data_IF_014929159879
#
_entry.id   IF_014929159879
#
_cell.length_a   1.000
_cell.length_b   1.000
_cell.length_c   1.000
_cell.angle_alpha   90.00
_cell.angle_beta   90.00
_cell.angle_gamma   90.00
#
_symmetry.space_group_name_H-M   'P 1'
#
loop_
_entity.id
_entity.type
_entity.pdbx_description
1 polymer ?
#
# COMPACT_ATOMS: atom_id res chain seq x y z
N UNK A 1 -5.01 -10.80 -4.87
CA UNK A 1 -3.82 -11.62 -4.89
C UNK A 1 -4.00 -12.55 -3.81
N UNK A 2 -3.20 -13.80 -4.20
CA UNK A 2 -3.27 -14.88 -3.24
C UNK A 2 -1.99 -14.70 -2.59
N UNK A 3 -1.53 -15.02 -1.37
CA UNK A 3 -0.45 -15.24 -0.64
C UNK A 3 0.46 -15.56 -1.16
N UNK A 4 0.58 -16.83 -1.94
CA UNK A 4 1.24 -17.31 -2.48
C UNK A 4 2.10 -16.96 -3.68
N UNK A 5 1.04 -16.21 -4.74
CA UNK A 5 1.37 -15.24 -5.55
C UNK A 5 2.43 -13.76 -5.22
N UNK A 6 1.56 -13.15 -4.07
CA UNK A 6 2.84 -12.31 -3.25
C UNK A 6 3.79 -12.98 -2.91
N UNK A 7 4.11 -13.91 -2.37
CA UNK A 7 5.40 -14.30 -1.85
C UNK A 7 6.36 -14.91 -2.76
N UNK A 8 5.69 -15.56 -4.04
CA UNK A 8 6.67 -15.58 -5.28
C UNK A 8 7.22 -14.36 -6.01
N UNK A 9 6.76 -13.36 -6.00
CA UNK A 9 6.44 -11.94 -6.37
C UNK A 9 8.21 -11.42 -5.12
N UNK A 10 7.70 -11.47 -4.25
CA UNK A 10 8.75 -11.03 -3.43
C UNK A 10 9.85 -11.83 -3.29
N UNK A 11 9.97 -13.20 -3.25
CA UNK A 11 10.73 -13.71 -3.53
C UNK A 11 11.79 -13.57 -4.80
N UNK A 12 11.15 -13.10 -5.77
CA UNK A 12 11.55 -13.38 -7.39
C UNK A 12 12.45 -12.06 -7.11
N UNK A 13 11.92 -10.71 -6.65
CA UNK A 13 12.31 -9.39 -6.12
C UNK A 13 13.27 -9.73 -5.60
N UNK A 14 13.66 -9.80 -3.97
CA UNK A 14 14.99 -10.10 -3.12
C UNK A 14 15.94 -11.00 -3.76
N UNK A 15 15.39 -11.91 -4.62
CA UNK A 15 16.78 -12.67 -5.52
C UNK A 15 17.19 -12.28 -6.95
N UNK A 16 16.88 -11.19 -7.45
CA UNK A 16 16.85 -9.74 -8.46
C UNK A 16 17.83 -9.09 -8.16
N UNK A 17 17.33 -8.45 -6.94
CA UNK A 17 18.36 -7.69 -5.95
C UNK A 17 20.15 -8.30 -5.28
N UNK A 18 19.71 -9.31 -4.90
CA UNK A 18 20.92 -10.06 -4.43
C UNK A 18 22.04 -10.56 -5.69
N UNK A 19 21.39 -10.93 -7.06
CA UNK A 19 22.15 -10.78 -8.17
C UNK A 19 22.38 -9.35 -9.07
N UNK A 20 22.12 -8.59 -8.51
CA UNK A 20 22.44 -7.54 -9.83
C UNK A 20 23.16 -6.02 -8.56
N UNK A 21 22.77 -6.64 -7.08
CA UNK A 21 23.27 -5.37 -6.46
C UNK A 21 23.67 -6.08 -5.03
N UNK A 22 24.43 -7.03 -4.87
CA UNK A 22 24.30 -7.13 -3.45
C UNK A 22 24.94 -6.46 -2.33
N UNK A 23 23.98 -6.18 -1.49
CA UNK A 23 24.64 -5.20 -0.54
C UNK A 23 25.98 -5.24 -0.15
N UNK A 24 26.41 -6.89 0.27
CA UNK A 24 27.82 -7.17 -0.04
C UNK A 24 28.64 -8.48 -0.22
N UNK A 25 29.61 -8.47 0.11
CA UNK A 25 29.69 -9.85 -0.31
C UNK A 25 29.87 -11.26 0.50
N UNK A 26 29.67 -10.83 1.15
CA UNK A 26 28.75 -11.86 2.58
C UNK A 26 27.56 -11.48 2.97
N UNK A 27 26.48 -10.87 2.92
CA UNK A 27 25.42 -9.90 3.14
C UNK A 27 24.53 -10.26 1.43
N UNK A 28 23.14 -10.85 2.02
CA UNK A 28 22.04 -10.61 0.84
C UNK A 28 20.84 -9.80 1.93
N UNK A 29 19.93 -9.39 0.50
CA UNK A 29 18.45 -8.84 1.27
C UNK A 29 17.81 -10.58 1.42
N UNK A 30 17.06 -10.30 2.67
CA UNK A 30 16.30 -11.12 2.99
C UNK A 30 14.92 -10.28 3.08
N UNK A 31 13.37 -10.77 2.73
CA UNK A 31 12.45 -10.37 2.95
C UNK A 31 11.83 -10.55 4.90
N UNK A 32 11.59 -9.35 5.21
CA UNK A 32 10.88 -8.90 6.46
C UNK A 32 9.84 -9.18 6.99
N UNK A 33 9.22 -8.38 7.88
CA UNK A 33 7.90 -8.26 8.01
C UNK A 33 7.15 -7.84 7.06
N UNK A 34 5.81 -8.15 7.18
CA UNK A 34 5.03 -7.62 5.77
C UNK A 34 3.96 -6.90 6.57
N UNK A 35 3.47 -5.42 6.01
CA UNK A 35 2.37 -4.70 6.22
C UNK A 35 1.57 -4.54 4.86
N UNK A 36 0.59 -4.80 5.28
CA UNK A 36 -0.98 -4.82 3.95
C UNK A 36 -1.35 -3.05 4.30
N UNK A 37 -1.18 -2.19 3.40
CA UNK A 37 -1.63 -0.91 2.65
C UNK A 37 -2.69 -1.64 1.75
N UNK A 38 -3.59 0.14 1.70
CA UNK A 38 -5.02 -0.64 0.66
C UNK A 38 -4.25 -0.89 -0.74
N UNK A 39 -2.88 -0.36 -1.20
CA UNK A 39 -2.86 0.14 -2.66
C UNK A 39 -1.67 -0.85 -2.92
N UNK A 40 -1.16 -1.70 -2.00
CA UNK A 40 0.04 -2.53 -2.24
C UNK A 40 0.41 -3.26 -0.93
N UNK A 41 1.64 -4.59 -0.87
CA UNK A 41 2.08 -4.78 0.13
C UNK A 41 3.78 -4.43 0.52
N UNK A 42 3.76 -3.94 1.39
CA UNK A 42 5.13 -3.76 1.88
C UNK A 42 5.56 -4.25 2.73
N UNK A 43 7.34 -4.67 2.48
CA UNK A 43 8.40 -5.71 3.07
C UNK A 43 9.59 -4.87 3.79
N UNK A 44 9.95 -4.79 5.10
CA UNK A 44 11.27 -4.31 5.05
C UNK A 44 12.07 -5.28 4.85
N UNK A 45 13.46 -5.07 4.74
CA UNK A 45 14.74 -5.20 3.96
C UNK A 45 15.04 -6.52 5.62
N UNK A 46 15.31 -7.67 5.47
CA UNK A 46 16.06 -8.00 6.27
C UNK A 46 17.97 -8.23 5.67
N UNK A 47 18.82 -7.98 6.29
CA UNK A 47 20.45 -8.47 5.84
C UNK A 47 20.48 -9.57 6.55
N UNK A 48 21.04 -11.02 5.76
CA UNK A 48 21.08 -12.39 5.94
C UNK A 48 22.77 -12.15 5.45
N UNK A 49 23.52 -12.96 6.56
CA UNK A 49 24.51 -13.49 6.25
C UNK A 49 24.54 -14.65 5.10
N UNK A 50 25.70 -15.11 4.54
CA UNK A 50 25.52 -16.28 3.56
C UNK A 50 25.30 -17.85 3.87
N UNK A 51 24.47 -17.80 5.13
CA UNK A 51 24.18 -18.87 5.85
C UNK A 51 22.93 -18.60 6.50
N UNK A 52 22.36 -17.65 5.93
CA UNK A 52 20.69 -17.00 5.94
C UNK A 52 20.20 -16.39 7.46
N UNK A 53 21.61 -16.54 8.38
CA UNK A 53 21.22 -16.38 9.43
C UNK A 53 21.26 -14.58 9.69
N UNK A 54 20.46 -13.45 10.61
CA UNK A 54 20.13 -12.20 10.82
C UNK A 54 21.31 -11.71 11.16
N UNK A 55 22.22 -10.98 9.83
CA UNK A 55 23.28 -10.02 10.39
C UNK A 55 22.90 -9.05 11.12
N UNK A 56 23.93 -9.02 12.47
CA UNK A 56 23.63 -8.00 13.53
C UNK A 56 24.39 -6.93 13.63
N UNK A 57 25.39 -6.20 12.60
CA UNK A 57 26.51 -5.63 12.97
C UNK A 57 25.33 -4.11 12.10
N UNK A 58 26.06 -3.02 12.63
CA UNK A 58 24.97 -2.06 11.97
C UNK A 58 24.88 -2.09 10.44
N UNK A 59 23.80 -1.76 9.79
CA UNK A 59 23.65 -1.46 8.65
C UNK A 59 23.92 -0.48 8.36
N UNK A 60 24.98 -0.41 7.03
CA UNK A 60 25.19 1.17 6.44
C UNK A 60 23.86 1.15 5.56
N UNK A 61 23.53 2.61 5.55
CA UNK A 61 22.47 3.10 5.50
C UNK A 61 21.95 2.65 4.12
N UNK A 62 20.81 1.77 3.90
CA UNK A 62 19.75 1.72 2.60
C UNK A 62 18.28 1.86 2.50
N UNK A 63 17.18 1.67 1.37
CA UNK A 63 16.45 1.63 1.24
C UNK A 63 15.71 0.63 2.62
N UNK A 64 14.12 1.22 3.14
CA UNK A 64 13.61 0.47 4.12
C UNK A 64 13.44 -0.73 3.95
N UNK A 65 12.95 -0.92 2.36
CA UNK A 65 12.41 -2.66 2.12
C UNK A 65 12.04 -2.16 0.68
N UNK A 66 10.63 -2.80 0.08
CA UNK A 66 10.09 -2.59 -0.99
C UNK A 66 8.31 -3.12 -1.05
N UNK A 67 7.70 -2.26 -2.04
CA UNK A 67 6.35 -3.39 -2.35
C UNK A 67 6.19 -3.83 -3.16
N UNK A 68 5.14 -4.52 -3.04
CA UNK A 68 4.15 -5.43 -3.93
C UNK A 68 3.16 -4.71 -4.28
N UNK A 69 2.76 -3.80 -5.66
CA UNK A 69 1.87 -3.19 -5.98
C UNK A 69 0.54 -4.24 -6.13
N UNK A 70 -1.04 -4.55 -5.83
CA UNK A 70 -1.79 -5.39 -5.76
C UNK A 70 -2.28 -5.37 -7.27
N UNK A 71 -2.21 -3.78 -8.05
CA UNK A 71 -3.02 -4.09 -9.81
C UNK A 71 -1.70 -4.38 -10.41
N UNK A 72 -0.76 -3.67 -10.67
CA UNK A 72 0.13 -4.46 -11.73
C UNK A 72 0.92 -5.33 -10.99
N UNK A 73 0.94 -6.17 -10.03
CA UNK A 73 1.76 -7.15 -9.56
C UNK A 73 3.31 -7.08 -9.24
N UNK A 74 3.72 -5.48 -9.39
CA UNK A 74 5.11 -5.35 -9.41
C UNK A 74 5.67 -5.18 -8.20
N UNK A 75 6.88 -5.50 -8.17
CA UNK A 75 7.65 -5.34 -6.80
C UNK A 75 8.37 -4.14 -7.58
N UNK A 76 9.31 -3.28 -6.35
CA UNK A 76 9.88 -2.31 -6.57
C UNK A 76 10.19 -1.59 -4.77
N UNK A 77 11.84 -1.62 -5.17
CA UNK A 77 12.44 -1.14 -4.30
C UNK A 77 12.17 0.48 -3.74
N UNK A 78 11.26 1.14 -2.26
CA UNK A 78 11.11 2.23 -1.91
C UNK A 78 12.20 2.95 -1.15
N UNK A 79 12.10 3.72 -1.03
CA UNK A 79 13.18 5.02 0.01
C UNK A 79 12.66 5.24 1.27
N UNK A 80 13.07 5.51 2.18
CA UNK A 80 12.94 6.32 3.37
C UNK A 80 11.37 7.38 2.78
N UNK A 81 12.24 8.08 2.19
CA UNK A 81 11.04 9.29 2.25
C UNK A 81 9.68 8.80 1.29
N UNK A 82 9.74 7.85 0.36
CA UNK A 82 8.80 7.15 0.25
C UNK A 82 7.97 6.24 1.12
N UNK A 83 8.43 5.43 1.71
CA UNK A 83 8.13 4.75 2.78
C UNK A 83 6.49 5.96 3.44
N UNK A 84 7.26 7.33 4.11
CA UNK A 84 6.65 8.03 5.24
C UNK A 84 5.81 8.69 3.67
N UNK A 85 5.89 8.98 2.43
CA UNK A 85 4.70 9.35 1.57
C UNK A 85 3.30 8.16 1.72
N UNK A 86 4.06 6.98 1.65
CA UNK A 86 2.80 5.53 2.19
C UNK A 86 1.99 5.85 3.00
N UNK A 87 2.54 5.82 3.89
CA UNK A 87 1.74 5.46 5.26
C UNK A 87 0.96 7.08 5.38
N UNK A 88 1.29 8.00 4.81
CA UNK A 88 0.69 9.20 5.05
C UNK A 88 -1.24 9.10 3.92
N UNK A 89 -0.56 8.52 3.23
CA UNK A 89 -1.46 8.18 1.96
C UNK A 89 -2.70 7.33 2.61
N UNK A 90 -2.29 5.59 2.83
CA UNK A 90 -3.14 5.09 3.59
C UNK A 90 -3.77 5.61 4.59
N UNK A 91 -3.29 6.29 5.44
CA UNK A 91 -4.10 7.16 6.45
C UNK A 91 -5.36 7.98 6.05
N UNK A 92 -4.80 8.79 4.82
CA UNK A 92 -5.79 9.35 4.05
C UNK A 92 -6.97 8.27 3.46
N UNK A 93 -6.47 8.05 2.65
CA UNK A 93 -7.11 6.82 2.03
C UNK A 93 -8.34 5.56 2.97
N UNK A 94 -7.69 5.24 4.25
CA UNK A 94 -8.21 4.48 5.53
C UNK A 94 -9.36 5.88 6.22
N UNK A 95 -9.22 7.20 6.38
CA UNK A 95 -10.31 8.19 6.66
C UNK A 95 -10.86 8.21 5.63
N UNK A 96 -10.93 8.18 4.05
CA UNK A 96 -12.20 8.15 3.65
C UNK A 96 -12.82 7.06 3.13
N UNK A 97 -12.47 6.18 3.58
CA UNK A 97 -13.02 4.53 3.78
C UNK A 97 -14.11 5.21 4.31
N UNK A 98 -13.71 5.08 5.46
CA UNK A 98 -14.24 5.13 6.91
C UNK A 98 -15.99 5.84 6.71
N UNK A 99 -15.21 7.37 6.16
CA UNK A 99 -16.30 8.07 6.10
C UNK A 99 -17.14 7.71 4.73
N UNK A 100 -16.95 6.73 3.96
CA UNK A 100 -17.76 6.35 3.23
C UNK A 100 -18.75 5.12 3.70
N UNK A 101 -18.06 4.60 4.42
CA UNK A 101 -18.70 3.06 5.13
C UNK A 101 -19.42 4.04 6.28
N UNK A 102 -19.33 5.17 6.77
CA UNK A 102 -20.22 5.45 7.80
C UNK A 102 -21.52 6.11 7.20
N UNK A 103 -21.61 6.17 5.84
CA UNK A 103 -22.20 7.24 5.26
C UNK A 103 -23.13 6.13 4.56
N UNK A 104 -22.61 4.73 4.43
CA UNK A 104 -23.41 3.47 3.34
C UNK A 104 -24.65 2.83 5.02
N UNK A 105 -23.31 2.70 6.04
CA UNK A 105 -24.41 1.69 6.68
C UNK A 105 -24.72 2.44 7.72
N UNK A 106 -25.04 3.69 8.13
CA UNK A 106 -25.58 4.42 9.32
C UNK A 106 -26.39 5.31 8.64
N UNK A 107 -26.31 6.03 7.47
CA UNK A 107 -27.12 6.65 7.02
C UNK A 107 -26.41 8.15 7.44
N UNK A 108 -25.42 8.38 7.38
CA UNK A 108 -25.08 9.42 7.34
C UNK A 108 -24.79 10.45 7.09
N UNK A 109 -24.72 11.91 7.11
CA UNK A 109 -25.02 13.26 6.42
C UNK A 109 -23.15 12.66 5.27
N UNK A 110 -23.95 13.07 4.04
CA UNK A 110 -22.73 13.36 3.07
C UNK A 110 -22.05 14.41 3.25
N UNK A 111 -22.38 15.55 4.04
CA UNK A 111 -22.34 16.84 4.42
C UNK A 111 -20.34 16.64 5.27
N UNK A 112 -20.64 15.59 5.62
CA UNK A 112 -18.90 15.89 6.07
C UNK A 112 -17.65 15.65 4.83
N UNK A 113 -17.78 14.18 4.21
CA UNK A 113 -17.32 14.30 3.11
C UNK A 113 -17.04 16.14 2.43
N UNK A 114 -18.58 16.28 1.75
CA UNK A 114 -18.73 17.58 0.85
C UNK A 114 -17.73 18.61 1.65
N UNK A 115 -18.13 19.01 3.22
CA UNK A 115 -16.82 19.79 3.67
C UNK A 115 -15.40 19.54 3.38
N UNK A 116 -14.73 18.39 3.56
CA UNK A 116 -13.75 18.27 3.80
C UNK A 116 -12.79 17.93 2.52
N UNK A 117 -13.42 17.70 1.19
CA UNK A 117 -13.06 17.71 0.05
C UNK A 117 -13.59 18.07 -1.12
N UNK A 118 -14.15 19.70 -0.32
CA UNK A 118 -15.09 20.33 -0.88
C UNK A 118 -15.77 20.08 -2.67
N UNK A 119 -16.31 18.75 -2.16
CA UNK A 119 -17.75 18.30 -2.88
C UNK A 119 -18.59 19.01 -3.51
N UNK A 120 -18.48 18.85 -4.85
CA UNK A 120 -19.72 19.59 -5.54
C UNK A 120 -20.85 18.60 -5.40
N UNK A 121 -22.40 19.29 -5.62
CA UNK A 121 -23.52 18.06 -5.29
C UNK A 121 -23.56 17.40 -6.99
N UNK A 122 -23.17 17.49 -7.60
CA UNK A 122 -22.52 16.80 -8.76
C UNK A 122 -21.74 15.36 -8.37
N UNK A 123 -20.87 15.93 -7.78
CA UNK A 123 -19.44 14.75 -7.61
C UNK A 123 -20.43 13.96 -5.77
N UNK A 124 -21.10 15.00 -4.99
CA UNK A 124 -21.63 14.08 -3.97
C UNK A 124 -22.95 13.05 -4.32
N UNK A 125 -23.37 13.07 -5.93
CA UNK A 125 -24.59 12.31 -6.52
C UNK A 125 -23.82 11.41 -6.81
N UNK A 126 -22.46 11.41 -7.50
CA UNK A 126 -22.19 9.83 -8.06
C UNK A 126 -21.40 9.19 -6.89
N UNK A 127 -20.68 9.91 -5.88
CA UNK A 127 -20.53 9.22 -4.46
C UNK A 127 -21.92 8.16 -4.23
N UNK A 128 -23.13 9.06 -4.26
CA UNK A 128 -24.10 8.37 -3.63
C UNK A 128 -24.42 7.23 -4.33
N UNK A 129 -24.30 7.44 -6.01
CA UNK A 129 -24.81 6.38 -6.98
C UNK A 129 -23.69 4.95 -6.74
N UNK A 130 -22.46 5.23 -6.70
CA UNK A 130 -20.95 4.30 -6.55
C UNK A 130 -21.55 3.41 -5.32
N UNK A 131 -22.02 4.20 -3.70
CA UNK A 131 -21.85 3.30 -2.53
C UNK A 131 -23.36 2.95 -2.71
N UNK A 132 -24.76 3.26 -3.76
CA UNK A 132 -25.62 2.24 -3.60
C UNK A 132 -25.66 1.23 -4.16
N UNK A 133 -24.47 1.05 -5.44
CA UNK A 133 -24.40 -0.17 -6.37
C UNK A 133 -23.53 -1.03 -5.99
N UNK A 134 -22.16 -0.75 -5.01
CA UNK A 134 -21.03 -1.34 -4.49
C UNK A 134 -21.11 -1.76 -3.26
N UNK A 135 -20.54 -2.99 -2.72
CA UNK A 135 -20.10 -3.19 -1.47
C UNK A 135 -18.82 -2.30 -0.95
N UNK A 136 -18.73 -2.14 0.11
CA UNK A 136 -17.35 -1.01 0.43
C UNK A 136 -16.65 -1.78 1.05
N UNK A 137 -15.75 -2.53 0.17
CA UNK A 137 -15.02 -3.86 1.03
C UNK A 137 -13.66 -3.11 1.14
N UNK A 138 -12.75 -3.39 1.70
CA UNK A 138 -11.00 -2.57 1.95
C UNK A 138 -10.30 -2.53 0.81
N UNK A 139 -10.63 -3.73 -0.45
CA UNK A 139 -9.89 -3.86 -1.40
C UNK A 139 -10.17 -3.13 -2.73
N UNK A 140 -11.87 -3.25 -2.62
CA UNK A 140 -12.67 -2.75 -3.98
C UNK A 140 -12.45 -0.84 -3.37
N UNK A 141 -11.73 -0.58 -2.10
CA UNK A 141 -12.02 0.84 -1.86
C UNK A 141 -11.23 1.66 -2.33
N UNK A 142 -10.41 1.20 -2.84
CA UNK A 142 -9.03 2.05 -3.91
C UNK A 142 -9.31 2.82 -5.15
N UNK A 143 -9.87 1.90 -6.04
CA UNK A 143 -10.46 2.46 -7.54
C UNK A 143 -12.13 2.93 -7.09
N UNK A 144 -12.65 2.90 -5.90
CA UNK A 144 -13.98 4.17 -5.79
C UNK A 144 -13.36 5.06 -5.12
N UNK A 145 -12.29 5.18 -4.32
CA UNK A 145 -11.86 6.69 -3.92
C UNK A 145 -11.06 7.33 -4.84
N UNK A 146 -10.19 6.53 -5.75
CA UNK A 146 -9.38 7.46 -6.72
C UNK A 146 -10.71 8.01 -7.73
N UNK A 147 -11.90 7.16 -8.21
CA UNK A 147 -12.80 7.59 -9.31
C UNK A 147 -13.55 8.26 -8.54
N UNK A 148 -13.94 8.47 -6.80
CA UNK A 148 -14.47 9.61 -6.55
C UNK A 148 -13.43 10.98 -7.13
N UNK A 149 -11.93 10.93 -6.35
CA UNK A 149 -11.51 11.98 -6.53
C UNK A 149 -10.71 12.60 -7.67
N UNK A 150 -10.70 11.29 -8.72
CA UNK A 150 -10.35 11.88 -10.22
C UNK A 150 -11.24 13.41 -10.67
N UNK A 151 -12.56 13.46 -10.18
CA UNK A 151 -13.07 14.96 -10.87
C UNK A 151 -12.96 15.84 -9.74
N UNK A 152 -12.36 15.93 -8.67
CA UNK A 152 -11.74 17.03 -7.62
C UNK A 152 -10.84 17.92 -8.35
#
# INVERSE_FOLDING_TARGET
MTAEELRTIAEAHVAGLNGSSPPHAQIKFGIGEMTEFLTCYYFDFRLLDANDQEYKEPPVAGAPGFIVSKNDKQAKTISLGDLGALKRREVELTEIYQMLADVKERNTSLMKLKSKYDLTSKQLLCVKRLLDDHEIDRNSSEELITEILKDI
#
